data_IF_406844019686
#
_entry.id   IF_406844019686
#
_cell.length_a   1.000
_cell.length_b   1.000
_cell.length_c   1.000
_cell.angle_alpha   90.00
_cell.angle_beta   90.00
_cell.angle_gamma   90.00
#
_symmetry.space_group_name_H-M   'P 1'
#
loop_
_entity.id
_entity.type
_entity.pdbx_description
1 polymer ?
#
# COMPACT_ATOMS: atom_id res chain seq x y z
N UNK A 1 0.98 11.72 6.77
CA UNK A 1 2.75 12.19 6.76
C UNK A 1 2.67 11.02 4.89
N UNK A 2 2.64 11.49 3.88
CA UNK A 2 3.03 10.78 2.85
C UNK A 2 4.72 10.13 2.78
N UNK A 3 4.62 9.29 2.84
CA UNK A 3 5.78 8.28 2.85
C UNK A 3 6.54 8.35 1.67
N UNK A 4 7.80 9.72 1.01
CA UNK A 4 8.41 9.21 0.29
C UNK A 4 9.59 8.84 0.71
N UNK A 5 10.38 8.51 2.18
CA UNK A 5 11.47 7.83 1.97
C UNK A 5 11.38 6.44 1.31
N UNK A 6 12.64 5.73 0.76
CA UNK A 6 13.08 4.85 0.22
C UNK A 6 12.61 3.86 1.44
N UNK A 7 12.22 2.30 1.15
CA UNK A 7 12.26 1.44 2.48
C UNK A 7 13.61 0.97 3.10
N UNK A 8 14.28 1.35 1.92
CA UNK A 8 15.87 0.77 1.96
C UNK A 8 16.22 1.70 3.09
N UNK A 9 15.86 3.10 3.21
CA UNK A 9 16.79 4.29 4.20
C UNK A 9 16.27 3.99 5.88
N UNK A 10 15.13 3.14 6.09
CA UNK A 10 14.40 2.67 7.23
C UNK A 10 15.52 1.77 7.77
N UNK A 11 15.82 1.47 9.23
CA UNK A 11 16.25 0.74 10.00
C UNK A 11 15.94 -0.31 9.62
N UNK A 12 16.41 -1.59 9.60
CA UNK A 12 16.00 -3.08 9.34
C UNK A 12 15.03 -3.65 9.97
N UNK A 13 14.97 -3.19 11.41
CA UNK A 13 14.05 -3.81 12.76
C UNK A 13 12.46 -2.90 11.77
N UNK A 14 12.37 -1.84 11.42
CA UNK A 14 11.10 -1.28 11.31
C UNK A 14 10.68 -1.25 9.50
N UNK A 15 11.62 -1.81 8.91
CA UNK A 15 10.98 -2.58 7.59
C UNK A 15 10.30 -3.18 7.50
N UNK A 16 8.99 -2.99 6.81
CA UNK A 16 7.41 -3.83 6.79
C UNK A 16 7.70 -5.22 7.00
N UNK A 17 8.56 -5.99 6.14
CA UNK A 17 8.79 -7.80 5.72
C UNK A 17 9.42 -8.17 7.23
N UNK A 18 10.13 -7.06 7.36
CA UNK A 18 11.18 -7.57 9.20
C UNK A 18 9.96 -7.68 10.51
N UNK A 19 9.61 -6.60 10.04
CA UNK A 19 8.65 -6.20 11.45
C UNK A 19 7.31 -7.52 10.91
N UNK A 20 6.73 -7.57 9.77
CA UNK A 20 6.10 -8.42 9.79
C UNK A 20 6.19 -9.89 10.40
N UNK A 21 7.27 -10.25 9.95
CA UNK A 21 7.72 -11.27 10.33
C UNK A 21 8.40 -11.35 11.98
N UNK A 22 8.26 -10.32 12.95
CA UNK A 22 8.92 -10.06 14.14
C UNK A 22 7.54 -9.87 14.70
N UNK A 23 6.67 -9.40 14.47
CA UNK A 23 5.42 -8.86 15.61
C UNK A 23 4.16 -9.31 14.59
N UNK A 24 3.96 -9.79 13.18
CA UNK A 24 2.61 -10.51 13.26
C UNK A 24 1.81 -9.18 12.30
N UNK A 25 0.84 -9.69 11.10
CA UNK A 25 0.55 -8.91 10.51
C UNK A 25 -0.80 -7.87 11.30
N UNK A 26 -0.88 -8.55 12.40
CA UNK A 26 -1.99 -7.84 13.35
C UNK A 26 -1.39 -6.42 13.53
N UNK A 27 -0.04 -6.07 14.11
CA UNK A 27 0.71 -5.00 14.49
C UNK A 27 1.25 -4.15 13.42
N UNK A 28 1.15 -4.64 12.54
CA UNK A 28 1.41 -3.66 10.88
C UNK A 28 -0.25 -2.70 10.46
N UNK A 29 0.37 -1.35 10.24
CA UNK A 29 -0.82 -0.65 9.91
C UNK A 29 -0.87 -1.43 8.43
N UNK A 30 -2.49 -0.88 7.95
CA UNK A 30 -3.11 -1.47 6.48
C UNK A 30 -1.92 -0.85 5.72
N UNK A 31 -1.70 -0.23 5.18
CA UNK A 31 -0.79 0.75 4.55
C UNK A 31 0.62 -0.45 4.39
N UNK A 32 1.18 -0.76 5.59
CA UNK A 32 2.51 -1.70 5.59
C UNK A 32 2.15 -3.07 4.93
N UNK A 33 1.02 -3.53 5.26
CA UNK A 33 0.49 -4.70 4.35
C UNK A 33 0.57 -4.49 3.13
N UNK A 34 -0.22 -3.46 2.36
CA UNK A 34 -0.21 -3.01 1.12
C UNK A 34 0.86 -2.84 0.72
N UNK A 35 1.84 -2.24 1.39
CA UNK A 35 3.37 -2.06 0.92
C UNK A 35 4.13 -3.43 0.63
N UNK A 36 3.83 -4.33 1.54
CA UNK A 36 4.58 -5.49 1.32
C UNK A 36 3.90 -6.37 0.10
N UNK A 37 3.01 -6.32 -0.43
CA UNK A 37 2.03 -7.20 -1.17
C UNK A 37 2.18 -6.21 -2.45
N UNK A 38 2.18 -4.86 -2.34
CA UNK A 38 3.02 -4.23 -3.64
C UNK A 38 4.61 -4.20 -4.35
N UNK A 39 5.01 -4.31 -3.09
CA UNK A 39 6.45 -5.54 -3.78
C UNK A 39 7.34 -3.52 -3.91
N UNK A 40 6.72 -2.57 -4.85
CA UNK A 40 7.50 -1.28 -5.19
C UNK A 40 6.47 -0.15 -5.07
N UNK A 41 6.62 0.89 -5.01
CA UNK A 41 6.44 2.45 -5.68
C UNK A 41 5.72 2.45 -6.63
N UNK A 42 5.71 3.97 -6.86
CA UNK A 42 5.41 4.86 -8.02
C UNK A 42 7.01 4.45 -8.71
N UNK A 43 7.78 4.54 -8.47
CA UNK A 43 9.35 4.51 -8.82
C UNK A 43 10.41 5.63 -8.35
N UNK A 44 11.12 6.30 -9.31
CA UNK A 44 12.26 6.71 -8.55
C UNK A 44 11.81 8.26 -8.59
N UNK A 45 11.72 9.03 -7.56
CA UNK A 45 11.65 10.48 -6.96
C UNK A 45 10.17 10.58 -6.84
N UNK A 46 9.42 9.36 -6.56
CA UNK A 46 8.06 9.89 -6.34
C UNK A 46 7.91 8.63 -5.01
N UNK A 47 6.36 8.16 -4.54
CA UNK A 47 6.02 7.30 -3.52
C UNK A 47 6.66 6.16 -3.63
N UNK A 48 7.28 5.80 -2.03
CA UNK A 48 7.74 4.28 -1.79
C UNK A 48 6.33 3.38 -1.60
N UNK A 49 6.87 1.77 -1.14
CA UNK A 49 5.64 1.32 -1.82
C UNK A 49 4.39 1.69 -0.30
N UNK A 50 5.11 1.97 0.86
CA UNK A 50 4.41 2.45 1.43
C UNK A 50 3.61 3.30 1.52
N UNK A 51 4.06 4.71 0.63
CA UNK A 51 3.56 5.40 0.50
C UNK A 51 2.23 5.13 -0.88
N UNK A 52 2.60 4.53 -1.63
CA UNK A 52 1.32 4.30 -2.45
C UNK A 52 0.41 3.24 -2.00
N UNK A 53 0.76 2.45 -0.55
CA UNK A 53 -0.29 1.87 0.28
C UNK A 53 -1.16 2.87 1.04
N UNK A 54 -0.83 4.08 1.58
CA UNK A 54 -1.16 4.68 1.73
C UNK A 54 -2.54 5.80 1.09
N UNK A 55 -1.78 6.08 0.03
CA UNK A 55 -2.43 7.00 -1.32
C UNK A 55 -3.68 5.81 -1.61
N UNK A 56 -3.58 4.55 -1.85
CA UNK A 56 -5.07 3.92 -2.24
C UNK A 56 -5.87 3.97 -0.92
N UNK A 57 -5.06 3.01 0.42
CA UNK A 57 -6.23 3.91 1.54
C UNK A 57 -7.15 5.19 1.53
N UNK A 58 -6.19 6.18 1.55
CA UNK A 58 -7.16 7.39 1.31
C UNK A 58 -7.86 7.40 -0.02
N UNK A 59 -7.62 7.50 -1.13
CA UNK A 59 -8.55 6.83 -2.53
C UNK A 59 -9.81 6.33 -2.47
N UNK A 60 -9.23 5.70 -1.50
CA UNK A 60 -10.70 4.53 -1.15
C UNK A 60 -11.82 5.16 -0.01
N UNK A 61 -11.00 5.47 0.64
CA UNK A 61 -11.52 6.44 2.11
C UNK A 61 -12.22 7.65 1.68
N UNK A 62 -12.42 8.11 0.42
CA UNK A 62 -12.91 9.01 -0.16
C UNK A 62 -14.84 9.26 0.39
N UNK A 63 -15.19 9.91 0.01
CA UNK A 63 -16.63 10.24 0.99
C UNK A 63 -17.17 9.24 1.94
N UNK A 64 -16.17 9.58 3.03
CA UNK A 64 -15.81 8.79 4.61
C UNK A 64 -16.49 7.27 4.61
N UNK A 65 -15.74 6.58 3.23
CA UNK A 65 -16.35 4.68 3.23
C UNK A 65 -15.48 4.57 3.86
N UNK A 66 -15.66 3.17 4.60
CA UNK A 66 -14.74 2.24 4.86
C UNK A 66 -13.85 1.44 3.75
N UNK A 67 -12.00 2.17 3.90
CA UNK A 67 -11.67 1.64 3.02
C UNK A 67 -11.43 -0.13 2.75
N UNK A 68 -11.77 -0.44 3.81
CA UNK A 68 -11.83 -2.47 2.88
C UNK A 68 -13.44 -2.25 2.62
N UNK A 69 -14.42 -2.10 2.97
CA UNK A 69 -15.62 -2.25 2.43
C UNK A 69 -15.52 -1.58 1.06
N UNK A 70 -15.03 -1.01 0.65
CA UNK A 70 -14.57 -0.41 -0.73
C UNK A 70 -13.90 -1.21 -1.38
N UNK A 71 -12.90 -1.52 -0.82
CA UNK A 71 -11.82 -2.73 -1.42
C UNK A 71 -12.63 -3.94 -1.78
N UNK A 72 -13.57 -4.58 -0.94
CA UNK A 72 -14.51 -5.94 -1.42
C UNK A 72 -14.82 -5.53 -2.44
N UNK A 73 -15.43 -4.53 -3.17
CA UNK A 73 -16.02 -4.79 -3.98
C UNK A 73 -15.90 -3.58 -5.32
N UNK A 74 -14.45 -2.96 -5.22
CA UNK A 74 -13.95 -2.16 -6.34
C UNK A 74 -13.12 -3.57 -7.52
N UNK A 75 -13.67 -2.72 -8.42
CA UNK A 75 -13.15 -3.10 -9.63
C UNK A 75 -11.77 -3.34 -10.24
N UNK A 76 -10.90 -4.26 -10.64
CA UNK A 76 -9.45 -3.50 -11.41
C UNK A 76 -9.47 -2.57 -11.35
N UNK A 77 -10.37 -2.04 -12.99
CA UNK A 77 -10.49 -1.01 -13.81
C UNK A 77 -10.40 0.44 -12.67
N UNK A 78 -11.11 0.56 -11.46
CA UNK A 78 -11.12 1.37 -10.75
C UNK A 78 -9.88 2.01 -9.56
N UNK A 79 -9.54 0.71 -9.32
CA UNK A 79 -8.17 0.91 -9.07
C UNK A 79 -6.78 1.06 -9.76
N UNK A 80 -7.18 0.94 -10.87
CA UNK A 80 -5.59 1.23 -12.15
C UNK A 80 -6.17 2.78 -12.46
N UNK A 81 -6.83 3.44 -11.95
CA UNK A 81 -7.21 4.90 -11.91
C UNK A 81 -5.90 5.53 -10.73
N UNK A 82 -5.28 4.77 -9.50
CA UNK A 82 -4.74 5.43 -9.11
C UNK A 82 -3.62 5.63 -9.96
N UNK A 83 -2.82 6.39 -9.75
CA UNK A 83 -1.28 6.38 -10.27
C UNK A 83 -0.47 5.66 -9.56
N UNK A 84 0.12 5.02 -10.58
CA UNK A 84 1.23 3.39 -10.48
C UNK A 84 0.82 2.65 -9.42
N UNK A 85 -0.10 2.05 -9.63
CA UNK A 85 -0.93 1.39 -9.52
C UNK A 85 -1.31 0.58 -11.00
N UNK A 86 -0.68 0.07 -11.57
CA UNK A 86 -1.26 -0.87 -12.99
C UNK A 86 -1.82 -2.13 -12.71
N UNK A 87 -2.22 -3.05 -13.68
CA UNK A 87 -3.02 -3.92 -14.14
C UNK A 87 -1.89 -5.05 -12.92
N UNK A 88 -1.16 -5.05 -12.84
CA UNK A 88 -0.83 -6.43 -12.25
C UNK A 88 -0.81 -6.19 -10.53
N UNK A 89 -0.42 -4.44 -9.96
CA UNK A 89 -0.79 -4.21 -8.68
C UNK A 89 -2.16 -4.27 -8.58
N UNK A 90 -3.45 -3.87 -9.33
CA UNK A 90 -4.25 -4.15 -8.78
C UNK A 90 -4.73 -5.30 -8.83
N UNK A 91 -4.64 -6.38 -9.82
CA UNK A 91 -4.63 -7.85 -8.87
C UNK A 91 -3.81 -8.38 -8.35
N UNK A 92 -2.97 -7.69 -7.69
CA UNK A 92 -2.40 -8.46 -6.52
C UNK A 92 -3.44 -7.53 -5.46
N UNK A 93 -3.83 -6.99 -5.49
CA UNK A 93 -4.81 -5.93 -4.26
C UNK A 93 -6.11 -6.99 -4.39
N UNK A 94 -6.13 -7.61 -5.35
CA UNK A 94 -7.83 -8.08 -5.35
C UNK A 94 -7.92 -9.33 -4.82
N UNK A 95 -6.47 -10.79 -4.87
CA UNK A 95 -6.39 -11.74 -4.78
C UNK A 95 -6.21 -12.02 -3.31
#
# INVERSE_FOLDING_TARGET
MTYCLRIADIPISERPRERLVALGAKNLATAELLAILLGTGQGKGKLSAMGLGQLILQELAKDQRDPMAVLRNIKAQELTQIHGVGLAKATTILV
#
